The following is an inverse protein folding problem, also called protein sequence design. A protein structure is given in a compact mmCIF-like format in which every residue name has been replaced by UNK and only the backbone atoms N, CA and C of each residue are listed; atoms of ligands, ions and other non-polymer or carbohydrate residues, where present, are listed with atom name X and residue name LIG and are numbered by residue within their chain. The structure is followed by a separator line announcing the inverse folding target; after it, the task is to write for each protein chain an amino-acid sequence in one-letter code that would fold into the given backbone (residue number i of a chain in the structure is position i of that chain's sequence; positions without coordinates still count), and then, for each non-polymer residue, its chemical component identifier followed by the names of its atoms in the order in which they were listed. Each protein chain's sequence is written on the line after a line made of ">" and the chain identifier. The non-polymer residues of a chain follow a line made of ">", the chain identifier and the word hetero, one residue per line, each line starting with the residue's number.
data_IF_543701837076
#
_entry.id   IF_543701837076
#
_cell.length_a   1.000
_cell.length_b   1.000
_cell.length_c   1.000
_cell.angle_alpha   90.00
_cell.angle_beta   90.00
_cell.angle_gamma   90.00
#
_symmetry.space_group_name_H-M   'P 1'
#
loop_
_entity.id
_entity.type
_entity.pdbx_description
1 polymer ?
#
# COMPACT_ATOMS: atom_id res chain seq x y z
N UNK A 1 -7.67 14.32 -14.00
CA UNK A 1 -7.83 13.25 -12.31
C UNK A 1 -7.50 11.80 -12.93
N UNK A 2 -7.07 11.27 -11.92
CA UNK A 2 -6.58 10.22 -11.53
C UNK A 2 -6.97 8.62 -11.27
N UNK A 3 -6.86 7.63 -11.06
CA UNK A 3 -7.65 6.59 -11.11
C UNK A 3 -6.87 6.21 -9.42
N UNK A 4 -7.93 5.75 -8.75
CA UNK A 4 -7.69 5.24 -7.15
C UNK A 4 -7.30 4.07 -7.00
N UNK A 5 -6.60 3.06 -6.98
CA UNK A 5 -6.50 1.97 -6.97
C UNK A 5 -6.60 1.21 -5.40
N UNK A 6 -6.84 2.22 -4.08
CA UNK A 6 -7.09 1.48 -2.83
C UNK A 6 -8.91 1.75 -2.24
N UNK A 7 -9.10 0.10 -2.06
CA UNK A 7 -10.87 -0.30 -2.18
C UNK A 7 -11.08 0.35 -0.91
N UNK A 8 -10.58 0.99 -0.16
CA UNK A 8 -10.54 1.80 0.91
C UNK A 8 -11.18 3.01 0.76
N UNK A 9 -11.09 3.53 -0.82
CA UNK A 9 -11.79 4.56 -0.73
C UNK A 9 -13.66 4.26 -0.73
N UNK A 10 -13.57 3.54 -1.22
CA UNK A 10 -15.72 3.52 -0.95
C UNK A 10 -15.78 3.52 0.66
N UNK A 11 -15.67 2.77 1.88
CA UNK A 11 -16.08 3.13 2.46
C UNK A 11 -15.64 4.84 2.90
N UNK A 12 -14.40 5.40 2.61
CA UNK A 12 -14.49 6.80 3.37
C UNK A 12 -15.47 7.87 2.14
N UNK A 13 -16.03 6.97 1.23
CA UNK A 13 -16.95 7.91 0.39
C UNK A 13 -17.71 7.74 1.46
N UNK A 14 -18.39 6.98 1.94
CA UNK A 14 -19.81 6.74 2.75
C UNK A 14 -19.62 7.47 3.95
N UNK A 15 -18.47 7.07 4.59
CA UNK A 15 -18.42 7.71 5.67
C UNK A 15 -18.12 9.09 5.96
N UNK A 16 -17.75 10.18 4.33
CA UNK A 16 -17.84 11.72 4.18
C UNK A 16 -19.30 11.93 3.91
N UNK A 17 -19.70 10.72 3.37
CA UNK A 17 -21.42 11.54 3.04
C UNK A 17 -21.96 11.40 4.23
N UNK A 18 -21.77 11.14 4.79
CA UNK A 18 -22.84 10.88 6.23
C UNK A 18 -21.86 11.86 7.42
N UNK A 19 -21.02 12.03 7.66
CA UNK A 19 -20.33 13.50 8.18
C UNK A 19 -20.78 14.51 7.63
N UNK A 20 -21.14 14.88 5.97
CA UNK A 20 -21.17 15.98 6.06
C UNK A 20 -22.56 16.18 5.91
N UNK A 21 -23.60 15.53 5.96
CA UNK A 21 -24.81 15.82 6.97
C UNK A 21 -24.82 16.72 8.55
N UNK A 22 -23.85 16.25 9.05
CA UNK A 22 -23.71 16.94 10.76
C UNK A 22 -22.19 18.07 10.86
N UNK A 23 -21.46 17.63 9.68
CA UNK A 23 -20.18 19.32 10.28
C UNK A 23 -19.92 19.63 8.93
N UNK A 24 -19.06 20.48 8.77
CA UNK A 24 -18.42 21.04 7.54
C UNK A 24 -16.69 20.53 7.27
N UNK A 25 -16.32 20.47 8.85
CA UNK A 25 -14.63 19.69 9.07
C UNK A 25 -14.84 18.85 9.77
N UNK A 26 -13.71 18.07 9.59
CA UNK A 26 -13.78 16.70 10.61
C UNK A 26 -12.00 16.83 10.61
N UNK A 27 -11.45 16.20 11.71
CA UNK A 27 -10.61 15.84 11.91
C UNK A 27 -10.27 14.86 11.48
N UNK A 28 -9.00 14.29 10.83
CA UNK A 28 -8.61 12.86 10.53
C UNK A 28 -7.24 12.33 10.98
N UNK A 29 -7.18 10.72 11.24
CA UNK A 29 -5.72 10.20 11.92
C UNK A 29 -4.92 9.77 10.93
N UNK A 30 -4.61 10.29 9.50
CA UNK A 30 -3.99 10.14 8.54
C UNK A 30 -2.05 10.51 8.42
N UNK A 31 -1.67 10.17 8.65
CA UNK A 31 0.08 10.48 8.64
C UNK A 31 0.38 9.73 9.86
N UNK A 32 -0.62 9.05 10.56
CA UNK A 32 0.14 8.71 12.38
C UNK A 32 0.58 7.44 12.31
N UNK A 33 0.43 6.58 10.86
CA UNK A 33 1.36 5.54 10.49
C UNK A 33 2.40 5.73 9.97
N UNK A 34 2.75 6.82 9.14
CA UNK A 34 3.92 6.91 8.71
C UNK A 34 4.79 7.32 9.09
N UNK A 35 4.52 8.52 10.43
CA UNK A 35 5.41 8.99 11.22
C UNK A 35 5.52 8.39 12.43
N UNK A 36 4.46 7.29 12.93
CA UNK A 36 5.14 6.69 14.64
C UNK A 36 5.44 4.92 14.19
N UNK A 37 4.91 5.14 13.01
CA UNK A 37 5.86 3.47 12.44
C UNK A 37 4.47 2.51 13.17
N UNK A 38 3.18 2.72 12.09
CA UNK A 38 2.04 1.86 13.04
C UNK A 38 2.19 0.69 11.74
N UNK A 39 2.98 0.77 10.20
CA UNK A 39 2.51 -0.42 9.33
C UNK A 39 3.34 -1.80 9.85
N UNK A 40 2.56 -2.66 10.15
CA UNK A 40 3.42 -3.86 10.26
C UNK A 40 4.61 -4.44 9.73
N UNK A 41 4.23 -3.76 8.28
CA UNK A 41 5.98 -3.96 7.84
C UNK A 41 6.87 -3.77 8.19
N UNK A 42 6.83 -1.98 8.91
CA UNK A 42 8.46 -1.78 9.28
C UNK A 42 8.67 -2.13 10.89
N UNK A 43 8.41 -3.64 11.22
CA UNK A 43 8.60 -4.10 11.81
C UNK A 43 9.66 -5.34 10.80
N UNK A 44 9.76 -5.69 9.70
CA UNK A 44 10.30 -6.39 8.65
C UNK A 44 11.64 -6.67 9.33
N UNK A 45 12.51 -5.17 9.33
CA UNK A 45 13.85 -5.00 9.29
C UNK A 45 14.50 -5.94 10.93
N UNK A 46 13.24 -5.69 11.55
CA UNK A 46 13.81 -5.82 12.88
C UNK A 46 13.73 -7.94 12.78
N UNK A 47 12.99 -8.36 12.32
CA UNK A 47 12.55 -9.96 11.75
C UNK A 47 14.29 -10.53 10.97
N UNK A 48 14.62 -9.23 10.40
CA UNK A 48 15.36 -9.87 9.81
C UNK A 48 17.06 -9.72 10.76
N UNK A 49 17.27 -9.02 11.55
CA UNK A 49 18.31 -9.26 12.05
C UNK A 49 18.50 -10.45 12.80
N UNK A 50 16.93 -11.58 12.53
CA UNK A 50 17.49 -12.71 13.53
C UNK A 50 18.49 -13.55 12.19
N UNK A 51 18.97 -12.81 10.67
CA UNK A 51 19.48 -13.49 10.11
C UNK A 51 20.68 -13.33 9.59
N UNK A 52 20.87 -11.77 10.59
CA UNK A 52 22.32 -10.63 10.04
C UNK A 52 23.64 -11.33 10.33
N UNK A 53 23.40 -12.34 11.10
CA UNK A 53 24.82 -12.86 11.83
C UNK A 53 25.73 -13.49 10.16
N UNK A 54 25.13 -14.02 9.32
CA UNK A 54 24.72 -14.58 8.52
C UNK A 54 25.53 -13.65 6.89
N UNK A 55 26.81 -13.81 6.69
CA UNK A 55 27.28 -12.85 5.36
C UNK A 55 26.34 -12.89 4.17
N UNK A 56 25.75 -10.98 4.28
CA UNK A 56 24.84 -10.87 2.99
C UNK A 56 24.86 -11.31 2.14
N UNK A 57 26.80 -11.85 1.25
CA UNK A 57 26.79 -12.64 0.23
C UNK A 57 26.68 -13.91 0.29
N UNK A 58 26.26 -14.61 0.99
CA UNK A 58 25.85 -15.96 1.09
C UNK A 58 24.37 -15.89 1.49
N UNK A 59 23.64 -15.11 2.04
CA UNK A 59 21.85 -14.58 2.04
C UNK A 59 21.56 -14.12 0.71
N UNK A 60 22.41 -13.64 0.19
CA UNK A 60 22.05 -13.55 -1.75
C UNK A 60 22.39 -14.49 -2.70
N UNK A 61 22.89 -15.85 -2.12
CA UNK A 61 22.90 -17.02 -2.76
C UNK A 61 21.72 -17.71 -2.37
N UNK A 62 21.29 -18.06 -1.13
CA UNK A 62 20.28 -18.45 -0.69
C UNK A 62 18.96 -17.86 -1.17
N UNK A 63 18.69 -16.75 -1.63
CA UNK A 63 18.00 -15.77 -2.15
C UNK A 63 17.12 -16.24 -3.26
N UNK A 64 18.76 -16.44 -3.95
CA UNK A 64 18.72 -17.00 -5.63
C UNK A 64 17.83 -18.52 -5.57
N UNK A 65 18.05 -19.02 -4.58
CA UNK A 65 17.47 -20.53 -4.46
C UNK A 65 16.82 -20.35 -4.12
N UNK A 66 16.36 -20.00 -2.98
CA UNK A 66 14.61 -19.58 -2.35
C UNK A 66 13.44 -19.18 -3.55
N UNK A 67 13.81 -18.69 -4.71
CA UNK A 67 13.65 -17.96 -5.27
C UNK A 67 12.85 -18.86 -6.49
N UNK A 68 13.13 -19.99 -6.47
CA UNK A 68 13.11 -21.35 -7.31
C UNK A 68 12.24 -22.24 -6.69
N UNK A 69 12.22 -22.40 -5.53
CA UNK A 69 11.18 -22.79 -4.59
C UNK A 69 9.56 -22.37 -5.13
N UNK A 70 8.85 -23.55 -4.97
CA UNK A 70 7.19 -22.93 -4.69
C UNK A 70 6.81 -21.92 -3.87
N UNK A 71 5.42 -22.13 -3.73
CA UNK A 71 4.92 -21.13 -2.73
C UNK A 71 5.00 -21.60 -1.10
N UNK A 72 5.86 -21.62 -0.48
CA UNK A 72 5.94 -22.78 0.29
C UNK A 72 6.17 -21.30 1.96
N UNK A 73 5.91 -22.03 3.16
CA UNK A 73 5.99 -20.91 4.35
C UNK A 73 8.08 -20.54 4.55
N UNK A 74 7.98 -19.26 4.37
CA UNK A 74 9.31 -19.03 5.07
C UNK A 74 10.23 -18.98 3.42
N UNK A 75 9.75 -19.03 2.46
CA UNK A 75 10.10 -18.96 1.31
C UNK A 75 10.24 -17.18 1.10
N UNK A 76 9.33 -16.18 1.40
CA UNK A 76 9.84 -14.76 0.89
C UNK A 76 10.33 -14.21 2.44
N UNK A 77 10.58 -14.66 3.26
CA UNK A 77 11.68 -14.11 4.75
C UNK A 77 13.06 -14.45 3.93
N UNK A 78 13.38 -16.05 3.63
CA UNK A 78 14.81 -15.78 2.58
C UNK A 78 14.98 -15.39 1.77
N UNK A 79 13.73 -14.92 0.93
CA UNK A 79 14.12 -13.68 -0.16
C UNK A 79 14.66 -12.15 0.06
N UNK A 80 13.41 -11.66 0.93
CA UNK A 80 13.91 -10.81 1.45
C UNK A 80 15.17 -10.88 2.22
N UNK A 81 15.66 -11.70 3.05
CA UNK A 81 16.97 -11.20 4.03
C UNK A 81 17.71 -11.46 3.35
N UNK A 82 17.89 -11.84 1.89
CA UNK A 82 18.72 -11.77 0.76
C UNK A 82 19.18 -10.66 0.35
N UNK A 83 17.59 -9.54 0.25
CA UNK A 83 18.12 -8.19 -0.52
C UNK A 83 18.55 -6.98 0.68
N UNK A 84 19.00 -5.80 0.00
CA UNK A 84 18.93 -4.42 0.85
C UNK A 84 17.42 -3.90 0.68
N UNK A 85 16.90 -3.05 1.91
CA UNK A 85 15.85 -2.14 1.96
C UNK A 85 15.40 -2.08 0.78
N UNK A 86 16.36 -0.72 0.04
CA UNK A 86 16.12 -0.65 -1.30
C UNK A 86 15.83 -1.42 -2.63
N UNK A 87 15.62 -2.68 -2.53
CA UNK A 87 15.60 -3.52 -3.41
C UNK A 87 14.28 -3.92 -3.02
N UNK A 88 13.90 -4.13 -1.83
CA UNK A 88 12.75 -5.02 -1.37
C UNK A 88 11.60 -4.37 -0.68
N UNK A 89 11.39 -3.03 -0.31
CA UNK A 89 10.26 -2.05 -0.17
C UNK A 89 10.66 -1.28 -1.41
N UNK A 90 9.17 -0.87 -1.99
CA UNK A 90 8.98 0.24 -2.74
C UNK A 90 7.83 0.84 -2.29
N UNK A 91 7.51 0.83 -1.07
CA UNK A 91 5.85 1.27 -0.65
C UNK A 91 5.20 0.69 -0.37
N UNK A 92 4.09 1.16 0.99
CA UNK A 92 3.05 0.16 1.04
C UNK A 92 1.72 -0.36 -0.49
N UNK A 93 1.79 0.33 -1.06
CA UNK A 93 1.23 0.12 -2.47
C UNK A 93 1.65 -0.91 -3.46
N UNK A 94 2.43 -1.67 -3.26
CA UNK A 94 2.86 -2.77 -3.85
C UNK A 94 1.98 -4.28 -4.47
N UNK A 95 1.37 -4.66 -5.75
CA UNK A 95 -0.03 -5.24 -5.81
C UNK A 95 0.68 -5.77 -6.24
N UNK A 96 1.12 -5.49 -7.55
CA UNK A 96 1.83 -6.37 -8.85
C UNK A 96 3.72 -6.30 -8.82
N UNK A 97 3.61 -7.65 -9.07
CA UNK A 97 5.14 -7.76 -9.17
C UNK A 97 5.42 -7.32 -10.68
N UNK A 98 6.98 -7.06 -10.78
CA UNK A 98 7.35 -6.65 -12.01
C UNK A 98 6.91 -7.90 -13.63
N UNK A 99 7.14 -8.98 -13.27
CA UNK A 99 6.62 -10.18 -13.36
C UNK A 99 5.24 -10.05 -14.09
N UNK A 100 4.60 -9.63 -12.90
CA UNK A 100 3.00 -10.46 -13.07
C UNK A 100 2.21 -8.75 -14.27
N UNK A 101 3.01 -7.72 -13.80
CA UNK A 101 2.40 -6.59 -14.81
C UNK A 101 2.32 -6.64 -16.27
N UNK A 102 3.91 -7.53 -16.70
CA UNK A 102 4.87 -8.53 -18.02
C UNK A 102 3.46 -8.96 -18.28
N UNK A 103 2.90 -9.62 -17.69
CA UNK A 103 1.93 -10.94 -17.68
C UNK A 103 0.52 -10.29 -18.25
N UNK A 104 0.18 -9.22 -17.41
CA UNK A 104 -1.53 -8.84 -18.21
C UNK A 104 -1.28 -7.62 -18.47
N UNK A 105 0.01 -6.88 -18.81
CA UNK A 105 0.10 -5.55 -19.77
C UNK A 105 0.13 -6.06 -21.29
N UNK A 106 -0.32 -5.72 -22.20
CA UNK A 106 -0.29 -6.20 -23.95
C UNK A 106 0.89 -5.76 -24.44
N UNK A 107 1.24 -4.30 -24.40
CA UNK A 107 2.04 -3.86 -24.48
C UNK A 107 3.55 -3.62 -23.52
N UNK A 108 4.69 -4.01 -24.30
CA UNK A 108 5.96 -4.07 -23.14
C UNK A 108 6.06 -2.67 -22.41
N UNK A 109 6.11 -2.38 -21.30
CA UNK A 109 6.51 -1.02 -20.48
C UNK A 109 7.99 -1.02 -20.97
N UNK A 110 7.43 0.02 -21.55
CA UNK A 110 9.35 1.01 -22.10
C UNK A 110 9.68 1.91 -20.96
N UNK A 111 9.24 2.11 -19.59
CA UNK A 111 9.64 2.80 -18.43
C UNK A 111 10.20 1.98 -17.69
N UNK A 112 10.59 2.41 -16.78
CA UNK A 112 11.74 2.06 -15.23
C UNK A 112 10.97 1.01 -14.67
N UNK A 113 11.55 0.32 -13.95
CA UNK A 113 11.16 -0.74 -12.85
C UNK A 113 10.79 0.26 -11.71
N UNK A 114 9.97 -0.15 -11.16
CA UNK A 114 9.38 0.86 -9.72
C UNK A 114 10.94 0.74 -8.98
N UNK A 115 11.85 -0.61 -8.36
CA UNK A 115 13.01 -0.09 -8.34
C UNK A 115 13.44 0.45 -8.66
N UNK A 116 13.35 0.62 -10.30
CA UNK A 116 14.47 2.14 -10.67
C UNK A 116 13.79 2.92 -10.77
N UNK A 117 12.92 3.66 -10.87
CA UNK A 117 12.03 4.40 -10.41
C UNK A 117 12.38 5.36 -9.28
N UNK A 118 12.37 4.11 -7.74
CA UNK A 118 12.62 4.79 -6.81
C UNK A 118 14.17 4.88 -6.41
N UNK A 119 15.13 4.28 -6.71
CA UNK A 119 16.55 4.41 -7.08
C UNK A 119 17.22 5.30 -6.68
N UNK A 120 16.93 6.91 -7.59
CA UNK A 120 17.42 8.15 -6.92
C UNK A 120 16.82 8.98 -5.67
N UNK A 121 15.78 8.62 -5.55
CA UNK A 121 15.48 8.74 -4.14
C UNK A 121 16.48 8.08 -2.90
N UNK A 122 16.58 6.69 -3.14
CA UNK A 122 17.38 6.48 -1.94
C UNK A 122 18.87 6.69 -2.12
N UNK A 123 19.03 7.46 -3.39
CA UNK A 123 20.65 7.52 -3.65
C UNK A 123 20.77 8.82 -2.81
N UNK A 124 19.54 9.75 -2.83
CA UNK A 124 19.81 11.12 -2.57
C UNK A 124 19.48 10.83 -0.90
N UNK A 125 19.08 10.04 -0.38
CA UNK A 125 18.00 9.87 0.97
C UNK A 125 19.41 9.77 1.76
N UNK A 126 20.62 8.46 1.12
CA UNK A 126 21.55 7.98 1.25
C UNK A 126 22.40 8.74 1.46
N UNK A 127 22.80 9.99 0.76
CA UNK A 127 23.83 11.28 0.96
C UNK A 127 23.51 12.25 1.49
N UNK A 128 22.31 12.83 1.79
CA UNK A 128 21.83 13.71 2.34
C UNK A 128 22.15 13.29 3.96
N UNK A 129 21.81 11.82 4.50
CA UNK A 129 22.05 11.32 5.73
C UNK A 129 23.46 10.57 5.84
N UNK A 130 24.15 10.89 5.11
CA UNK A 130 25.48 9.90 5.07
C UNK A 130 25.24 8.66 5.52
N UNK A 131 24.45 7.73 5.04
CA UNK A 131 24.55 6.73 5.42
C UNK A 131 23.85 6.34 6.79
N UNK A 132 23.52 7.32 7.60
CA UNK A 132 23.24 6.51 8.86
C UNK A 132 21.41 6.29 9.32
N UNK A 133 20.90 6.35 8.16
CA UNK A 133 19.45 6.30 8.73
C UNK A 133 19.51 4.61 8.62
N UNK A 134 18.69 3.64 9.63
CA UNK A 134 18.45 2.20 9.66
C UNK A 134 16.98 2.20 8.15
N UNK A 135 17.46 0.74 8.01
CA UNK A 135 15.97 0.44 7.34
C UNK A 135 14.77 0.60 7.42
N UNK A 136 14.36 0.76 8.76
CA UNK A 136 12.51 1.23 9.01
C UNK A 136 12.67 2.78 8.69
N UNK A 137 13.68 3.81 8.65
CA UNK A 137 13.49 4.92 8.76
C UNK A 137 13.72 5.54 7.33
N UNK A 138 14.33 4.66 6.29
CA UNK A 138 13.93 4.85 5.00
C UNK A 138 13.22 4.30 4.24
N UNK A 139 12.53 3.01 5.04
CA UNK A 139 11.00 2.97 4.72
C UNK A 139 9.85 3.69 4.90
N UNK A 140 10.07 4.22 6.27
CA UNK A 140 8.90 5.40 6.31
C UNK A 140 9.37 6.75 5.81
N UNK A 141 10.60 7.23 5.25
CA UNK A 141 10.55 8.36 4.01
C UNK A 141 10.00 7.86 3.01
N UNK A 142 10.30 7.01 2.06
CA UNK A 142 9.36 6.59 1.25
C UNK A 142 8.10 6.57 1.10
N UNK A 143 7.38 5.95 2.15
CA UNK A 143 6.10 5.99 2.56
C UNK A 143 5.14 7.50 2.49
N UNK A 144 6.21 8.32 3.15
CA UNK A 144 5.92 9.77 3.65
C UNK A 144 5.73 10.42 1.91
N UNK A 145 6.99 10.62 1.26
CA UNK A 145 7.18 10.84 0.15
C UNK A 145 6.05 10.36 -1.23
N UNK A 146 5.87 9.17 -1.13
CA UNK A 146 5.26 8.25 -2.10
C UNK A 146 3.47 8.12 -1.75
N UNK A 147 3.91 6.97 -1.04
CA UNK A 147 2.27 6.73 -0.39
C UNK A 147 1.33 7.60 0.46
N UNK A 148 1.89 8.09 0.98
CA UNK A 148 1.09 8.94 1.81
C UNK A 148 0.45 10.20 1.03
N UNK A 149 0.83 10.92 -0.03
CA UNK A 149 0.77 12.02 -0.68
C UNK A 149 0.15 11.17 -2.10
N UNK A 150 0.68 10.31 -2.26
CA UNK A 150 -0.34 9.64 -4.14
C UNK A 150 -1.02 8.25 -3.42
N UNK A 151 -1.68 7.95 -2.36
CA UNK A 151 -2.54 7.45 -2.39
C UNK A 151 -3.92 8.01 -0.58
N UNK A 152 -2.98 7.94 0.22
CA UNK A 152 -3.75 8.69 1.61
C UNK A 152 -4.53 9.72 1.43
N UNK A 153 -3.67 10.71 1.20
CA UNK A 153 -4.21 12.12 0.90
C UNK A 153 -5.42 12.12 0.06
N UNK A 154 -4.92 12.00 -1.09
CA UNK A 154 -5.12 11.80 -2.22
C UNK A 154 -7.02 11.13 -2.44
N UNK A 155 -6.34 9.91 -1.44
CA UNK A 155 -8.00 9.43 -1.25
C UNK A 155 -8.74 10.18 -0.61
N UNK A 156 -8.08 10.65 0.98
CA UNK A 156 -9.05 11.67 1.57
C UNK A 156 -9.45 12.90 1.58
N UNK A 157 -9.03 13.13 0.36
CA UNK A 157 -9.20 14.46 -0.13
C UNK A 157 -10.05 13.96 -1.22
N UNK A 158 -10.42 13.50 -2.00
CA UNK A 158 -10.87 13.18 -2.85
C UNK A 158 -13.07 12.43 -2.68
N UNK A 159 -13.04 11.96 -1.57
CA UNK A 159 -13.65 10.99 -0.91
C UNK A 159 -14.23 11.98 -0.08
N UNK A 160 -13.69 12.76 0.73
CA UNK A 160 -14.38 13.88 1.16
C UNK A 160 -14.57 15.09 0.59
N UNK A 161 -14.15 15.55 -0.28
CA UNK A 161 -14.44 16.43 -1.11
C UNK A 161 -15.64 16.47 -2.35
N UNK A 162 -16.03 15.27 -2.80
CA UNK A 162 -17.28 14.62 -3.48
C UNK A 162 -18.35 15.00 -2.51
N UNK A 163 -18.06 15.44 -1.17
CA UNK A 163 -19.19 15.88 -0.17
C UNK A 163 -19.22 16.85 0.25
N UNK A 164 -18.15 17.48 -0.09
CA UNK A 164 -18.25 19.33 0.65
C UNK A 164 -17.50 19.04 2.01
N UNK A 165 -16.89 18.25 2.34
CA UNK A 165 -16.06 17.74 3.96
C UNK A 165 -14.76 18.39 3.53
N UNK A 166 -14.21 18.87 4.59
CA UNK A 166 -13.08 19.28 4.55
C UNK A 166 -12.62 18.62 6.01
N UNK A 167 -11.43 17.87 5.25
CA UNK A 167 -10.44 17.04 6.19
C UNK A 167 -9.39 17.62 6.67
N UNK A 168 -9.05 17.81 7.54
CA UNK A 168 -7.64 17.80 8.24
C UNK A 168 -7.31 16.97 9.31
N UNK A 169 -5.53 16.87 8.80
CA UNK A 169 -4.69 15.81 9.17
C UNK A 169 -3.61 16.60 10.20
N UNK A 170 -4.10 16.87 11.75
CA UNK A 170 -3.29 17.26 12.24
C UNK A 170 -2.06 16.50 12.95
N UNK A 171 -1.79 14.93 12.16
CA UNK A 171 -0.63 14.34 12.47
C UNK A 171 0.49 14.63 11.70
N UNK A 172 0.51 15.72 10.27
CA UNK A 172 1.40 16.13 9.50
C UNK A 172 1.29 17.49 9.50
N UNK A 173 0.91 18.08 10.98
CA UNK A 173 1.34 19.81 11.10
C UNK A 173 3.20 19.04 11.15
N UNK A 174 3.47 20.50 10.94
CA UNK A 174 5.41 20.60 10.41
C UNK A 174 5.57 20.52 12.30
N UNK A 175 5.17 20.97 13.52
CA UNK A 175 5.79 20.60 14.63
C UNK A 175 5.50 19.29 14.86
N UNK A 176 4.70 18.27 14.82
CA UNK A 176 4.33 16.60 14.85
C UNK A 176 5.32 15.90 13.71
N UNK A 177 5.64 16.49 13.02
CA UNK A 177 6.47 16.25 12.17
C UNK A 177 7.84 16.42 12.47
N UNK A 178 8.34 17.50 12.64
CA UNK A 178 9.64 17.37 13.46
C UNK A 178 9.70 17.14 14.93
N UNK A 179 8.70 16.56 15.58
CA UNK A 179 8.83 15.94 16.63
C UNK A 179 9.30 14.07 16.28
N UNK A 180 8.42 13.70 15.82
CA UNK A 180 8.33 12.43 15.21
C UNK A 180 9.65 11.88 14.33
N UNK A 181 10.20 13.14 13.67
CA UNK A 181 11.39 12.34 12.52
C UNK A 181 12.79 11.98 14.04
N UNK A 182 12.52 13.12 15.15
CA UNK A 182 13.29 12.44 15.77
C UNK A 182 13.64 11.40 16.99
N UNK A 183 12.17 10.65 17.05
CA UNK A 183 11.77 9.53 17.85
C UNK A 183 12.78 8.42 17.12
N UNK A 184 13.40 7.75 18.37
CA UNK A 184 14.27 6.35 17.73
C UNK A 184 13.27 5.36 17.55
N UNK A 185 13.46 4.47 16.13
CA UNK A 185 12.67 3.28 16.41
C UNK A 185 11.90 2.62 17.52
N UNK A 186 12.93 2.43 18.04
CA UNK A 186 12.32 2.05 19.70
C UNK A 186 11.37 2.74 20.63
N UNK A 187 11.46 3.59 20.62
CA UNK A 187 10.10 4.70 20.52
C UNK A 187 8.94 3.99 19.92
N UNK A 188 8.90 3.67 18.59
CA UNK A 188 7.91 3.87 17.49
C UNK A 188 7.46 2.86 17.60
N UNK A 189 8.46 1.50 17.66
CA UNK A 189 7.95 0.42 17.56
C UNK A 189 9.02 -0.86 18.79
N UNK A 190 8.11 -0.98 19.97
CA UNK A 190 8.51 -1.85 21.09
C UNK A 190 7.67 -2.77 21.18
N UNK A 191 7.88 -3.53 22.12
CA UNK A 191 7.19 -4.82 23.15
C UNK A 191 6.30 -5.11 21.91
N UNK A 192 6.28 -5.40 20.71
CA UNK A 192 5.54 -6.45 19.92
C UNK A 192 4.57 -5.83 19.37
N UNK A 193 4.66 -4.28 19.77
CA UNK A 193 3.70 -3.04 19.04
C UNK A 193 3.85 -2.58 18.43
N UNK A 194 2.97 -1.79 17.87
CA UNK A 194 3.48 -0.60 16.52
C UNK A 194 2.68 0.74 17.11
N UNK A 195 3.12 1.89 16.74
CA UNK A 195 2.85 2.83 17.34
C UNK A 195 2.86 3.71 18.69
N UNK A 196 4.36 2.59 19.36
CA UNK A 196 4.72 2.40 20.71
C UNK A 196 4.42 3.40 21.72
N UNK A 197 4.92 4.70 21.43
CA UNK A 197 5.31 5.85 22.43
C UNK A 197 3.87 6.52 22.07
N UNK A 198 3.18 6.65 20.70
CA UNK A 198 1.90 7.73 20.66
C UNK A 198 0.68 6.71 21.59
N UNK A 199 0.70 5.69 21.50
CA UNK A 199 -0.14 4.32 21.95
C UNK A 199 -0.41 4.85 23.45
N UNK A 200 1.00 4.26 23.90
CA UNK A 200 1.65 5.23 25.91
C UNK A 200 1.29 6.44 26.07
N UNK A 201 1.27 7.45 25.03
CA UNK A 201 1.15 8.64 25.40
C UNK A 201 -0.09 8.89 25.87
N UNK A 202 -1.57 8.39 25.06
CA UNK A 202 -3.09 8.64 24.71
C UNK A 202 -3.98 7.65 25.58
N UNK A 203 -2.81 6.79 26.24
CA UNK A 203 -3.36 5.42 27.22
C UNK A 203 -4.26 6.23 28.76
N UNK A 204 -3.83 7.16 28.70
CA UNK A 204 -4.82 7.79 29.86
C UNK A 204 -5.56 8.89 29.76
N UNK A 205 -5.96 9.20 28.20
CA UNK A 205 -7.15 9.75 27.76
C UNK A 205 -8.00 9.14 26.95
N UNK A 206 -8.10 7.99 26.52
CA UNK A 206 -8.72 6.95 25.67
C UNK A 206 -9.31 5.87 26.45
N UNK A 207 -10.60 5.53 26.16
CA UNK A 207 -11.27 4.15 26.73
C UNK A 207 -10.13 3.13 26.71
N UNK A 208 -10.54 2.34 27.65
CA UNK A 208 -9.41 1.12 27.82
C UNK A 208 -9.24 -0.13 26.65
N UNK A 209 -10.57 -0.11 26.44
CA UNK A 209 -11.40 -0.91 24.96
C UNK A 209 -10.77 -0.30 23.58
N UNK A 210 -10.49 0.87 23.60
CA UNK A 210 -9.49 1.44 22.52
C UNK A 210 -7.85 1.20 22.19
N UNK A 211 -7.73 2.00 23.33
CA UNK A 211 -6.00 1.19 24.08
C UNK A 211 -5.39 0.03 23.30
N UNK A 212 -6.33 -0.79 23.86
CA UNK A 212 -6.10 -2.62 23.91
C UNK A 212 -6.54 -3.10 22.30
N UNK A 213 -7.01 -2.44 21.57
CA UNK A 213 -7.48 -2.60 20.27
C UNK A 213 -6.38 -2.91 19.26
N UNK A 214 -6.81 -4.03 18.86
CA UNK A 214 -5.55 -4.26 17.52
C UNK A 214 -5.89 -3.57 16.12
N UNK A 215 -4.75 -3.40 15.89
CA UNK A 215 -4.76 -2.24 14.74
C UNK A 215 -5.84 -3.22 13.34
N UNK A 216 -6.61 -2.58 13.42
CA UNK A 216 -7.56 -3.00 11.95
C UNK A 216 -7.45 -1.98 11.00
N UNK A 217 -6.81 -2.26 9.56
CA UNK A 217 -6.76 -1.65 8.42
C UNK A 217 -8.23 -0.86 8.67
N UNK A 218 -9.22 -0.31 7.26
CA UNK A 218 -10.23 0.19 6.78
C UNK A 218 -10.84 -1.20 5.99
N UNK A 219 -11.19 -2.12 6.31
CA UNK A 219 -11.50 -3.05 5.25
C UNK A 219 -12.69 -3.00 4.67
N UNK A 220 -12.31 -3.51 3.56
CA UNK A 220 -13.54 -3.57 2.63
C UNK A 220 -13.54 -4.99 2.09
N UNK A 221 -15.05 -5.29 1.89
CA UNK A 221 -14.92 -6.87 1.56
C UNK A 221 -14.95 -7.19 0.13
N UNK A 222 -13.83 -6.44 -0.60
CA UNK A 222 -13.79 -6.80 -1.90
C UNK A 222 -13.40 -8.39 -2.45
N UNK A 223 -12.84 -8.83 -1.45
CA UNK A 223 -12.79 -10.38 -1.64
C UNK A 223 -14.15 -11.17 -1.53
N UNK A 224 -14.81 -10.76 -1.27
CA UNK A 224 -15.83 -11.52 -0.90
C UNK A 224 -16.83 -11.01 -1.82
N UNK A 225 -16.90 -9.51 -2.61
CA UNK A 225 -17.44 -9.40 -3.61
C UNK A 225 -17.56 -10.19 -4.82
N UNK A 226 -16.39 -9.72 -5.25
CA UNK A 226 -15.65 -10.15 -6.65
C UNK A 226 -16.15 -11.91 -6.54
N UNK A 227 -16.55 -12.70 -5.51
CA UNK A 227 -17.20 -13.72 -5.70
C UNK A 227 -18.27 -13.72 -5.52
N UNK A 228 -19.32 -12.99 -5.79
CA UNK A 228 -20.51 -12.71 -5.96
C UNK A 228 -20.97 -12.68 -7.55
N UNK A 229 -21.66 -13.30 -7.86
CA UNK A 229 -22.11 -13.52 -9.67
C UNK A 229 -22.34 -12.17 -9.65
N UNK A 230 -23.22 -10.93 -9.67
CA UNK A 230 -23.44 -9.59 -10.01
C UNK A 230 -21.91 -9.34 -10.04
N UNK A 231 -21.88 -9.34 -9.34
CA UNK A 231 -19.84 -8.74 -8.97
C UNK A 231 -19.14 -9.28 -10.56
N UNK A 232 -18.88 -10.31 -10.63
CA UNK A 232 -18.14 -11.17 -11.18
C UNK A 232 -18.64 -11.35 -12.71
N UNK A 233 -19.83 -11.22 -13.27
CA UNK A 233 -20.33 -10.37 -14.53
C UNK A 233 -19.72 -9.27 -14.68
N UNK A 234 -19.99 -7.96 -13.89
CA UNK A 234 -19.99 -6.74 -14.24
C UNK A 234 -17.92 -6.48 -14.33
N UNK A 235 -17.79 -7.24 -13.86
CA UNK A 235 -16.12 -7.49 -13.96
C UNK A 235 -15.27 -7.95 -15.09
N UNK A 236 -16.30 -9.30 -15.59
CA UNK A 236 -16.21 -10.14 -16.63
C UNK A 236 -16.04 -9.00 -18.34
N UNK A 237 -17.03 -8.26 -17.90
CA UNK A 237 -18.03 -7.13 -19.34
C UNK A 237 -16.90 -6.09 -19.15
N UNK A 238 -16.45 -5.56 -17.80
CA UNK A 238 -15.22 -4.74 -18.26
C UNK A 238 -13.74 -5.15 -18.36
N UNK A 239 -13.49 -6.26 -18.02
CA UNK A 239 -12.30 -7.11 -18.57
C UNK A 239 -12.05 -7.43 -19.92
N UNK A 240 -13.31 -7.94 -21.10
CA UNK A 240 -13.65 -7.75 -21.89
C UNK A 240 -13.67 -6.49 -22.87
N UNK A 241 -13.82 -5.60 -22.66
CA UNK A 241 -14.69 -3.95 -22.90
C UNK A 241 -13.14 -3.67 -24.39
N UNK A 242 -13.54 -2.87 -24.83
CA UNK A 242 -12.39 -2.54 -25.89
C UNK A 242 -11.48 -1.72 -25.20
N UNK A 243 -11.38 -1.23 -23.71
CA UNK A 243 -10.46 -0.39 -22.86
C UNK A 243 -9.34 -1.50 -22.46
N UNK A 244 -10.04 -2.24 -22.03
CA UNK A 244 -9.58 -3.41 -21.49
C UNK A 244 -8.28 -3.86 -22.66
N UNK A 245 -9.00 -4.46 -23.46
CA UNK A 245 -8.14 -4.66 -24.85
C UNK A 245 -7.23 -3.79 -25.90
N UNK A 246 -7.32 -2.56 -25.20
CA UNK A 246 -5.95 -2.10 -25.50
C UNK A 246 -4.96 -1.83 -24.63
N UNK A 247 -5.15 -2.05 -23.45
CA UNK A 247 -4.17 -1.73 -22.51
C UNK A 247 -3.73 -3.69 -21.93
N UNK A 248 -4.32 -4.19 -21.71
CA UNK A 248 -4.46 -5.51 -21.32
C UNK A 248 -4.37 -6.48 -22.09
N UNK A 249 -4.08 -7.95 -21.87
CA UNK A 249 -4.08 -9.35 -22.14
C UNK A 249 -5.06 -9.93 -21.20
N UNK A 250 -6.33 -9.77 -22.24
CA UNK A 250 -8.03 -9.98 -21.33
C UNK A 250 -8.07 -11.71 -20.86
N UNK A 251 -7.60 -12.23 -21.47
CA UNK A 251 -7.64 -14.03 -21.34
C UNK A 251 -6.89 -14.06 -19.48
N UNK A 252 -5.44 -12.88 -19.67
CA UNK A 252 -4.89 -13.31 -18.09
C UNK A 252 -5.73 -12.40 -17.01
N UNK A 253 -6.26 -11.50 -17.61
CA UNK A 253 -7.21 -10.49 -16.57
C UNK A 253 -8.15 -11.40 -16.34
N UNK A 254 -9.06 -12.54 -17.31
CA UNK A 254 -10.09 -13.27 -17.07
C UNK A 254 -9.57 -14.80 -16.02
N UNK A 255 -8.28 -15.23 -16.27
CA UNK A 255 -7.58 -16.21 -15.67
C UNK A 255 -7.77 -15.54 -13.80
N UNK A 256 -7.58 -14.71 -13.93
CA UNK A 256 -6.95 -13.86 -12.73
C UNK A 256 -8.39 -13.80 -11.61
N UNK A 257 -9.55 -12.99 -12.52
CA UNK A 257 -10.94 -13.10 -12.52
C UNK A 257 -11.25 -14.58 -11.37
N UNK A 258 -11.43 -16.01 -12.35
CA UNK A 258 -11.32 -17.05 -12.19
C UNK A 258 -10.87 -17.52 -10.78
N UNK A 259 -9.94 -17.62 -10.86
CA UNK A 259 -8.66 -18.27 -9.87
C UNK A 259 -9.55 -17.56 -8.44
N UNK A 260 -9.55 -16.49 -8.89
CA UNK A 260 -10.21 -15.82 -7.30
C UNK A 260 -12.07 -16.45 -6.99
N UNK A 261 -12.87 -16.22 -8.03
CA UNK A 261 -14.01 -16.55 -8.31
C UNK A 261 -13.91 -18.01 -7.25
N UNK A 262 -12.97 -19.34 -8.01
CA UNK A 262 -12.77 -20.28 -7.46
C UNK A 262 -11.79 -21.02 -5.93
N UNK A 263 -11.80 -19.60 -5.74
CA UNK A 263 -11.04 -19.58 -3.89
C UNK A 263 -9.91 -20.20 -4.45
N UNK A 264 -8.78 -20.29 -5.95
CA UNK A 264 -7.44 -21.04 -5.99
C UNK A 264 -6.55 -19.60 -5.39
N UNK A 265 -6.52 -18.48 -5.72
CA UNK A 265 -6.08 -17.44 -4.91
C UNK A 265 -6.88 -16.13 -4.61
N UNK A 266 -6.20 -15.73 -3.89
CA UNK A 266 -6.99 -14.26 -3.76
C UNK A 266 -6.53 -12.86 -4.08
N UNK A 267 -7.45 -12.92 -5.44
CA UNK A 267 -6.46 -12.18 -6.77
C UNK A 267 -7.10 -10.91 -6.14
N UNK A 268 -7.96 -10.44 -5.36
CA UNK A 268 -8.90 -9.18 -4.93
C UNK A 268 -8.39 -7.82 -5.23
N UNK A 269 -7.35 -7.35 -4.63
CA UNK A 269 -6.41 -6.35 -4.77
C UNK A 269 -5.88 -5.89 -6.23
N UNK A 270 -5.77 -6.96 -7.35
CA UNK A 270 -4.89 -7.03 -8.43
C UNK A 270 -6.31 -6.83 -9.34
N UNK A 271 -7.73 -7.54 -9.51
CA UNK A 271 -8.49 -7.40 -9.98
C UNK A 271 -8.86 -5.88 -9.92
N UNK A 272 -9.15 -5.08 -8.20
CA UNK A 272 -10.06 -3.54 -7.80
C UNK A 272 -8.37 -3.07 -8.35
N UNK A 273 -7.34 -2.91 -8.30
CA UNK A 273 -6.87 -2.09 -9.30
C UNK A 273 -6.97 -1.81 -10.83
N UNK A 274 -6.94 -3.29 -11.44
CA UNK A 274 -7.48 -2.89 -12.81
C UNK A 274 -8.81 -2.54 -13.39
N UNK A 275 -9.87 -2.77 -12.08
CA UNK A 275 -11.38 -2.58 -12.63
C UNK A 275 -11.43 -0.86 -12.14
N UNK A 276 -10.50 -0.54 -11.35
CA UNK A 276 -10.70 1.00 -11.05
C UNK A 276 -9.98 1.85 -12.13
N UNK A 277 -8.99 1.36 -12.39
CA UNK A 277 -8.34 1.60 -13.97
C UNK A 277 -8.93 1.79 -14.83
N UNK A 278 -9.77 0.49 -15.68
CA UNK A 278 -11.02 0.88 -16.29
C UNK A 278 -12.39 2.07 -16.13
N UNK A 279 -12.86 2.19 -15.19
CA UNK A 279 -13.90 2.53 -14.77
C UNK A 279 -13.46 3.78 -14.89
N UNK A 280 -12.13 4.60 -14.57
CA UNK A 280 -11.51 5.45 -14.33
C UNK A 280 -10.86 6.27 -16.16
N UNK A 281 -10.86 5.04 -17.01
CA UNK A 281 -10.74 5.22 -18.32
C UNK A 281 -11.27 5.42 -19.35
N UNK A 282 -12.59 4.65 -19.11
CA UNK A 282 -13.66 4.77 -19.51
C UNK A 282 -14.47 6.22 -19.50
N UNK A 283 -14.50 6.81 -18.22
CA UNK A 283 -15.40 7.81 -17.88
C UNK A 283 -14.62 8.59 -18.57
N UNK A 284 -13.14 9.06 -18.41
CA UNK A 284 -12.90 10.58 -18.97
C UNK A 284 -12.17 10.64 -20.07
N UNK A 285 -11.95 9.24 -20.97
CA UNK A 285 -11.20 9.27 -22.64
C UNK A 285 -12.28 8.20 -23.34
N UNK A 286 -12.93 7.57 -23.08
CA UNK A 286 -14.08 6.70 -23.96
C UNK A 286 -15.10 7.30 -23.83
N UNK A 287 -15.78 8.34 -23.38
CA UNK A 287 -16.73 9.16 -23.27
C UNK A 287 -16.73 10.43 -24.39
N UNK A 288 -15.55 10.72 -24.24
CA UNK A 288 -15.22 12.05 -25.07
C UNK A 288 -15.24 11.62 -26.70
N UNK A 289 -15.42 10.49 -27.20
CA UNK A 289 -15.23 10.12 -28.42
C UNK A 289 -16.79 10.14 -28.87
N UNK A 290 -17.41 10.91 -28.53
CA UNK A 290 -18.96 10.69 -29.08
C UNK A 290 -19.25 12.29 -29.45
#
# INVERSE_FOLDING_TARGET
>A
DEPLGDASAVALYFLSKEAAGHVKVVLSGEGADELFGGYNIYREPEALKKVAWIPFVLRRAVRKLAAKLPDVKGRDFLIRAGMKVEERFIGNAYIYREKEKAQILKNKVTGPSTQEYLRPFYEELEAENRGSLQDMEKMQSVDLSYWLPGDILQKADKMSMAHSLEVRVPFLDKEVFDFAAKLPKEAKIAAGTTKYIFRKAVSGFLPQETDERKKLGFPIPIRVWLRQDDWYQMVTDLFTSKAAEEFFRTEELLQLLKDHKDKKADNSRKIWTVLTFLIWYDRFFATCSK
#
